data_IF_132759672350
#
_entry.id   IF_132759672350
#
_cell.length_a   1.000
_cell.length_b   1.000
_cell.length_c   1.000
_cell.angle_alpha   90.00
_cell.angle_beta   90.00
_cell.angle_gamma   90.00
#
_symmetry.space_group_name_H-M   'P 1'
#
loop_
_entity.id
_entity.type
_entity.pdbx_description
1 polymer ?
#
# COMPACT_ATOMS: atom_id res chain seq x y z
N UNK A 1 -20.75 -4.91 13.34
CA UNK A 1 -19.52 -5.49 12.85
C UNK A 1 -18.69 -3.92 12.09
N UNK A 2 -17.97 -3.69 12.78
CA UNK A 2 -16.39 -3.32 12.47
C UNK A 2 -15.92 -4.01 11.07
N UNK A 3 -15.67 -3.78 9.82
CA UNK A 3 -14.77 -4.61 9.17
C UNK A 3 -13.33 -4.07 9.65
N UNK A 4 -12.56 -4.45 10.37
CA UNK A 4 -11.34 -4.20 10.57
C UNK A 4 -10.56 -4.72 9.34
N UNK A 5 -9.48 -3.46 9.33
CA UNK A 5 -8.64 -4.01 7.65
C UNK A 5 -7.26 -3.67 8.32
N UNK A 6 -6.64 -5.13 8.00
CA UNK A 6 -5.02 -5.30 8.40
C UNK A 6 -4.23 -4.80 7.54
N UNK A 7 -2.99 -4.15 7.54
CA UNK A 7 -1.92 -3.97 6.72
C UNK A 7 -1.17 -5.22 6.99
N UNK A 8 -0.76 -5.60 5.52
CA UNK A 8 0.03 -6.89 5.01
C UNK A 8 1.36 -6.37 4.96
N UNK A 9 1.49 -5.52 4.08
CA UNK A 9 2.42 -5.19 3.17
C UNK A 9 2.31 -3.96 2.59
N UNK A 10 3.54 -3.00 2.64
CA UNK A 10 3.49 -1.73 2.10
C UNK A 10 5.05 -1.42 0.75
N UNK A 11 4.83 -0.87 -0.11
CA UNK A 11 5.85 -0.08 -0.92
C UNK A 11 5.99 1.49 -0.63
N UNK A 12 7.34 2.45 -0.53
CA UNK A 12 7.26 3.08 -0.47
C UNK A 12 8.33 3.93 -1.40
N UNK A 13 8.03 4.70 -2.29
CA UNK A 13 8.29 5.49 -3.66
C UNK A 13 8.85 7.19 -2.43
N UNK A 14 9.72 7.50 -2.70
CA UNK A 14 9.69 8.72 -2.23
C UNK A 14 11.00 9.62 -3.26
N UNK A 15 10.48 10.68 -2.78
CA UNK A 15 11.53 11.76 -3.89
C UNK A 15 11.62 13.07 -3.20
N UNK A 16 12.15 14.33 -3.73
CA UNK A 16 12.60 15.46 -3.51
C UNK A 16 11.01 16.41 -3.18
N UNK A 17 9.70 15.82 -4.48
CA UNK A 17 8.60 16.41 -4.56
C UNK A 17 7.70 15.33 -3.43
N UNK A 18 7.88 14.38 -3.28
CA UNK A 18 7.02 13.70 -2.01
C UNK A 18 7.00 12.20 -1.98
N UNK A 19 5.91 11.38 -1.57
CA UNK A 19 6.45 10.31 -1.27
C UNK A 19 4.67 9.34 -1.96
N UNK A 20 4.79 8.53 -2.34
CA UNK A 20 4.18 7.99 -3.01
C UNK A 20 3.99 6.45 -2.44
N UNK A 21 2.90 6.20 -1.82
CA UNK A 21 2.88 4.33 -0.89
C UNK A 21 2.03 3.83 -1.99
N UNK A 22 1.98 2.56 -2.07
CA UNK A 22 1.02 1.42 -1.91
C UNK A 22 1.15 0.61 -1.07
N UNK A 23 -0.12 0.20 -0.30
CA UNK A 23 -0.40 -0.26 0.89
C UNK A 23 -1.33 -1.38 0.24
N UNK A 24 -0.90 -2.76 0.93
CA UNK A 24 -2.27 -4.52 0.88
C UNK A 24 -2.26 -4.27 1.94
N UNK A 25 -3.39 -4.17 2.35
CA UNK A 25 -4.79 -5.09 2.83
C UNK A 25 -5.50 -6.24 2.91
N UNK A 26 -5.67 -7.11 4.29
CA UNK A 26 -6.87 -7.75 3.80
C UNK A 26 -7.57 -8.12 5.37
N UNK A 27 -8.78 -7.80 4.70
CA UNK A 27 -10.05 -7.99 5.07
C UNK A 27 -10.55 -8.64 6.39
N UNK A 28 -10.21 -8.65 7.61
CA UNK A 28 -10.53 -9.60 8.73
C UNK A 28 -11.69 -10.27 8.73
N UNK A 29 -12.97 -10.07 7.92
CA UNK A 29 -14.31 -10.90 7.70
C UNK A 29 -14.13 -11.61 6.94
N UNK A 30 -13.65 -11.60 5.36
CA UNK A 30 -13.58 -11.84 4.39
C UNK A 30 -12.22 -12.43 3.75
N UNK A 31 -10.72 -12.35 4.31
CA UNK A 31 -9.74 -12.67 3.96
C UNK A 31 -9.05 -11.88 2.78
N UNK A 32 -10.01 -11.24 2.41
CA UNK A 32 -9.92 -10.28 1.08
C UNK A 32 -9.08 -9.71 1.17
N UNK A 33 -7.53 -9.84 0.17
CA UNK A 33 -6.95 -9.13 -0.01
C UNK A 33 -7.18 -7.26 -1.14
N UNK A 34 -6.92 -6.68 -0.63
CA UNK A 34 -7.07 -5.81 -1.67
C UNK A 34 -5.92 -4.45 -1.25
N UNK A 35 -5.46 -3.53 -2.48
CA UNK A 35 -4.37 -2.87 -2.39
C UNK A 35 -4.80 -1.30 -2.61
N UNK A 36 -4.37 -0.26 -2.02
CA UNK A 36 -4.72 1.11 -1.94
C UNK A 36 -3.51 1.55 -2.63
N UNK A 37 -3.62 3.11 -3.25
CA UNK A 37 -2.17 3.74 -3.81
C UNK A 37 -2.65 5.08 -3.49
N UNK A 38 -1.28 6.06 -3.22
CA UNK A 38 -2.09 7.66 -2.55
C UNK A 38 -0.56 8.05 -2.50
N UNK A 39 -0.44 10.04 -2.62
CA UNK A 39 0.35 10.66 -2.10
C UNK A 39 0.30 11.15 -0.83
N UNK A 40 1.56 11.00 0.36
CA UNK A 40 1.53 11.20 1.55
C UNK A 40 2.67 11.58 1.42
N UNK A 41 2.72 12.77 3.23
CA UNK A 41 3.96 13.75 3.46
C UNK A 41 4.99 12.46 3.58
N UNK A 42 5.05 11.56 3.82
CA UNK A 42 6.10 10.66 4.22
C UNK A 42 6.73 10.51 5.32
N UNK A 43 6.51 10.93 6.72
CA UNK A 43 6.69 11.62 8.20
C UNK A 43 6.58 10.23 8.69
N UNK A 44 5.57 9.80 8.73
CA UNK A 44 5.16 8.62 9.57
C UNK A 44 4.04 7.56 9.10
N UNK A 45 5.16 6.53 8.40
CA UNK A 45 4.55 5.34 7.85
C UNK A 45 3.15 4.50 8.28
N UNK A 46 2.89 4.44 9.07
CA UNK A 46 1.52 3.87 9.57
C UNK A 46 0.35 4.61 9.61
N UNK A 47 0.65 6.51 10.22
CA UNK A 47 -0.55 7.21 9.56
C UNK A 47 -0.29 7.62 8.13
N UNK A 48 0.31 7.79 7.13
CA UNK A 48 0.35 7.67 5.70
C UNK A 48 -0.60 6.42 5.40
N UNK A 49 0.00 5.12 6.05
CA UNK A 49 -0.77 4.22 5.51
C UNK A 49 -2.35 3.99 5.56
N UNK A 50 -2.65 4.62 6.86
CA UNK A 50 -3.81 4.66 7.29
C UNK A 50 -4.67 6.10 6.18
N UNK A 51 -4.15 6.96 6.04
CA UNK A 51 -4.51 7.90 5.12
C UNK A 51 -4.79 7.37 3.87
N UNK A 52 -3.78 6.73 2.95
CA UNK A 52 -3.73 6.02 1.84
C UNK A 52 -5.12 4.94 1.94
N UNK A 53 -5.53 4.13 2.79
CA UNK A 53 -6.34 3.51 3.09
C UNK A 53 -7.83 4.18 2.77
N UNK A 54 -7.77 5.01 3.52
CA UNK A 54 -8.98 5.78 3.96
C UNK A 54 -9.54 6.70 2.60
N UNK A 55 -8.15 7.31 1.84
CA UNK A 55 -8.75 8.86 0.80
C UNK A 55 -7.54 8.10 -0.55
N UNK A 56 -7.23 6.91 -0.99
CA UNK A 56 -6.42 6.67 -1.68
C UNK A 56 -7.00 6.28 -2.69
N UNK A 57 -6.42 5.59 -3.61
CA UNK A 57 -7.59 4.99 -4.83
C UNK A 57 -7.46 3.58 -4.72
N UNK A 58 -7.82 2.94 -4.99
CA UNK A 58 -8.00 1.51 -4.84
C UNK A 58 -6.95 0.85 -5.93
N UNK A 59 -6.33 0.13 -6.13
CA UNK A 59 -5.15 -0.52 -7.06
C UNK A 59 -5.11 -1.81 -6.75
N UNK A 60 -4.36 -1.89 -8.47
CA UNK A 60 -4.66 -3.69 -8.67
C UNK A 60 -3.40 -4.74 -8.55
N UNK A 61 -3.84 -5.54 -7.02
CA UNK A 61 -3.08 -6.29 -7.02
C UNK A 61 -2.26 -7.02 -7.42
N UNK A 62 -2.47 -7.23 -8.94
CA UNK A 62 -1.77 -8.28 -9.68
C UNK A 62 -0.60 -6.91 -10.30
N UNK A 63 -0.92 -6.26 -10.78
CA UNK A 63 0.23 -4.66 -10.60
C UNK A 63 1.10 -4.72 -9.87
N UNK A 64 0.50 -4.63 -8.13
CA UNK A 64 1.68 -4.71 -7.00
C UNK A 64 2.30 -5.83 -6.78
N UNK A 65 2.16 -7.59 -7.30
CA UNK A 65 2.71 -8.10 -7.73
C UNK A 65 3.85 -8.00 -8.83
N UNK A 66 3.49 -7.80 -9.63
CA UNK A 66 4.80 -7.61 -10.72
C UNK A 66 5.79 -6.37 -10.55
N UNK A 67 5.43 -4.77 -9.56
CA UNK A 67 6.03 -4.20 -8.83
C UNK A 67 7.31 -5.10 -8.33
N UNK A 68 6.55 -5.68 -7.14
CA UNK A 68 7.37 -6.37 -5.93
C UNK A 68 8.50 -7.18 -6.97
N UNK A 69 8.06 -8.08 -7.78
CA UNK A 69 8.58 -9.21 -8.38
C UNK A 69 10.09 -8.40 -9.55
N UNK A 70 9.73 -7.39 -10.07
CA UNK A 70 10.50 -6.46 -10.16
C UNK A 70 11.41 -5.75 -9.49
N UNK A 71 11.34 -5.14 -8.54
CA UNK A 71 12.11 -4.57 -7.67
C UNK A 71 13.28 -5.94 -6.95
N UNK A 72 12.40 -7.18 -6.70
CA UNK A 72 13.15 -8.22 -6.20
C UNK A 72 14.46 -8.83 -7.08
N UNK A 73 13.89 -7.99 -8.73
CA UNK A 73 14.74 -8.90 -9.67
C UNK A 73 16.17 -8.05 -9.87
N UNK A 74 15.96 -6.74 -9.71
CA UNK A 74 16.69 -5.85 -9.51
C UNK A 74 17.80 -5.27 -8.14
N UNK A 75 17.84 -6.26 -7.38
CA UNK A 75 18.73 -6.76 -6.58
C UNK A 75 19.68 -7.54 -6.71
N UNK A 76 19.46 -8.37 -7.81
CA UNK A 76 20.73 -9.05 -8.00
C UNK A 76 22.00 -8.50 -8.70
#
# INVERSE_FOLDING_TARGET
>A
WVIEMKVIDSLWFTNLNGTVGIVIIEEDVTGDRKAYIGTVPGENEKADAEAIIAWGNKFSLATVHRIEHFLKKGKA
#
